data_IF_272168442261
#
_entry.id   IF_272168442261
#
_cell.length_a   1.000
_cell.length_b   1.000
_cell.length_c   1.000
_cell.angle_alpha   90.00
_cell.angle_beta   90.00
_cell.angle_gamma   90.00
#
_symmetry.space_group_name_H-M   'P 1'
#
loop_
_entity.id
_entity.type
_entity.pdbx_description
1 polymer ?
#
# COMPACT_ATOMS: atom_id res chain seq x y z
N UNK A 1 2.24 42.78 -13.49
CA UNK A 1 1.15 43.80 -13.10
C UNK A 1 0.47 43.75 -14.45
N UNK A 2 -1.24 43.89 -14.50
CA UNK A 2 -1.91 44.22 -15.85
C UNK A 2 -1.50 45.10 -16.15
N UNK A 3 -1.67 45.66 -17.39
CA UNK A 3 -0.99 46.81 -18.06
C UNK A 3 -2.16 47.19 -19.39
N UNK A 4 -2.43 46.49 -20.12
CA UNK A 4 -3.68 46.71 -20.93
C UNK A 4 -4.91 45.93 -21.04
N UNK A 5 -5.87 46.22 -21.34
CA UNK A 5 -7.61 45.53 -21.21
C UNK A 5 -7.83 45.84 -22.22
N UNK A 6 -8.29 45.17 -23.67
CA UNK A 6 -9.15 45.54 -24.66
C UNK A 6 -9.75 44.39 -24.63
N UNK A 7 -11.29 45.39 -25.16
CA UNK A 7 -12.52 44.57 -25.16
C UNK A 7 -13.30 44.72 -26.54
N UNK A 8 -13.68 43.98 -27.16
CA UNK A 8 -14.33 44.08 -28.00
C UNK A 8 -15.49 43.16 -28.52
N UNK A 9 -16.93 43.92 -29.16
CA UNK A 9 -17.76 42.84 -29.20
C UNK A 9 -18.63 42.32 -28.14
N UNK A 10 -18.21 42.72 -26.86
CA UNK A 10 -18.87 42.36 -25.03
C UNK A 10 -19.81 42.92 -24.97
N UNK A 11 -21.32 42.25 -24.97
CA UNK A 11 -22.72 43.14 -23.75
C UNK A 11 -23.14 44.72 -24.86
N UNK A 12 -22.18 45.21 -24.01
CA UNK A 12 -22.47 46.61 -24.71
C UNK A 12 -21.64 47.45 -25.19
N UNK A 13 -20.16 46.70 -25.17
CA UNK A 13 -18.88 47.44 -25.37
C UNK A 13 -18.88 47.33 -26.74
N UNK A 14 -18.76 48.04 -28.09
CA UNK A 14 -18.34 47.46 -29.11
C UNK A 14 -16.57 47.31 -29.15
N UNK A 15 -15.78 48.63 -28.81
CA UNK A 15 -14.71 48.91 -28.61
C UNK A 15 -14.19 49.52 -27.34
N UNK A 16 -13.29 49.26 -26.68
CA UNK A 16 -12.59 49.02 -25.60
C UNK A 16 -11.62 49.23 -25.01
N UNK A 17 -10.52 50.13 -25.16
CA UNK A 17 -8.92 49.69 -24.26
C UNK A 17 -8.86 50.83 -23.30
N UNK A 18 -7.91 50.06 -22.24
CA UNK A 18 -7.77 50.39 -21.30
C UNK A 18 -5.90 50.17 -20.97
N UNK A 19 -5.99 51.51 -20.40
CA UNK A 19 -4.26 50.95 -19.90
C UNK A 19 -4.51 51.18 -18.43
N UNK A 20 -3.32 50.52 -17.60
CA UNK A 20 -3.21 51.02 -16.23
C UNK A 20 -1.69 51.23 -15.82
N UNK A 21 -1.83 51.74 -14.97
CA UNK A 21 -0.24 52.38 -14.30
C UNK A 21 -0.23 51.70 -12.62
N UNK A 22 0.72 51.64 -12.57
CA UNK A 22 1.39 51.07 -10.62
C UNK A 22 0.21 51.73 -10.02
N UNK A 23 0.14 50.61 -8.87
CA UNK A 23 -0.74 51.12 -7.77
C UNK A 23 -2.36 51.15 -7.86
N UNK A 24 -2.99 51.89 -7.45
CA UNK A 24 -4.22 52.08 -7.47
C UNK A 24 -5.04 52.36 -8.73
N UNK A 25 -5.74 51.78 -9.41
CA UNK A 25 -6.54 51.99 -10.50
C UNK A 25 -8.14 51.87 -9.80
N UNK A 26 -8.79 52.64 -10.21
CA UNK A 26 -10.40 53.61 -9.54
C UNK A 26 -10.93 53.28 -10.84
N UNK A 27 -12.30 52.42 -10.98
CA UNK A 27 -12.81 52.70 -11.91
C UNK A 27 -14.56 53.56 -11.39
N UNK A 28 -15.10 54.56 -11.97
CA UNK A 28 -16.15 55.08 -11.68
C UNK A 28 -17.35 55.43 -13.11
N UNK A 29 -18.69 56.02 -12.50
CA UNK A 29 -19.31 55.68 -13.84
C UNK A 29 -20.64 56.13 -13.26
N UNK A 30 -21.57 56.45 -14.17
CA UNK A 30 -23.06 56.22 -14.08
C UNK A 30 -23.89 55.30 -13.52
N UNK A 31 -23.90 54.23 -13.56
CA UNK A 31 -24.66 53.21 -13.30
C UNK A 31 -23.52 51.62 -13.31
N UNK A 32 -23.87 51.25 -12.12
CA UNK A 32 -23.22 50.10 -12.11
C UNK A 32 -23.07 48.43 -12.75
N UNK A 33 -24.31 48.69 -13.80
CA UNK A 33 -23.69 47.73 -14.88
C UNK A 33 -22.20 48.14 -16.20
N UNK A 34 -22.12 49.26 -15.94
CA UNK A 34 -20.68 49.37 -16.65
C UNK A 34 -19.56 48.65 -16.12
N UNK A 35 -19.37 48.52 -15.05
CA UNK A 35 -18.31 48.03 -14.15
C UNK A 35 -18.71 46.52 -14.05
N UNK A 36 -19.76 45.98 -13.90
CA UNK A 36 -19.74 44.50 -13.80
C UNK A 36 -19.44 43.94 -15.40
N UNK A 37 -19.93 44.44 -16.61
CA UNK A 37 -19.57 44.03 -17.60
C UNK A 37 -18.22 44.29 -18.07
N UNK A 38 -17.22 44.99 -17.28
CA UNK A 38 -15.98 45.48 -17.52
C UNK A 38 -15.44 44.33 -16.58
N UNK A 39 -15.58 43.52 -15.82
CA UNK A 39 -15.39 42.41 -14.25
C UNK A 39 -15.53 41.43 -15.31
N UNK A 40 -16.28 40.86 -15.80
CA UNK A 40 -17.04 39.76 -16.27
C UNK A 40 -16.08 39.08 -17.69
N UNK A 41 -15.91 40.72 -18.39
CA UNK A 41 -15.17 40.57 -19.55
C UNK A 41 -13.50 40.61 -19.38
N UNK A 42 -13.01 40.99 -18.03
CA UNK A 42 -11.94 40.73 -17.30
C UNK A 42 -11.85 39.12 -17.05
N UNK A 43 -12.41 38.83 -16.21
CA UNK A 43 -13.08 37.35 -15.83
C UNK A 43 -12.87 36.15 -16.97
N UNK A 44 -13.60 36.49 -18.12
CA UNK A 44 -13.71 35.62 -19.30
C UNK A 44 -12.17 35.98 -20.15
N UNK A 45 -11.11 37.26 -19.91
CA UNK A 45 -9.87 37.18 -20.37
C UNK A 45 -9.01 35.88 -19.33
N UNK A 46 -9.28 35.95 -18.51
CA UNK A 46 -8.84 34.97 -17.07
C UNK A 46 -9.05 33.57 -17.44
N UNK A 47 -9.66 33.00 -18.01
CA UNK A 47 -10.68 31.66 -18.24
C UNK A 47 -11.63 31.69 -17.81
N UNK A 48 -12.81 32.42 -17.12
CA UNK A 48 -14.03 32.15 -16.42
C UNK A 48 -14.72 31.39 -17.83
N UNK A 49 -16.12 31.04 -17.23
CA UNK A 49 -16.74 30.26 -18.44
C UNK A 49 -17.29 31.28 -19.27
N UNK A 50 -16.82 31.41 -20.38
CA UNK A 50 -18.20 32.07 -21.58
C UNK A 50 -19.04 31.69 -22.33
N UNK A 51 -20.14 32.54 -21.75
CA UNK A 51 -21.60 32.27 -22.56
C UNK A 51 -21.78 33.40 -23.81
N UNK A 52 -22.35 32.49 -24.54
CA UNK A 52 -22.68 33.34 -26.07
C UNK A 52 -23.96 34.12 -25.88
N UNK A 53 -24.14 34.55 -24.87
CA UNK A 53 -25.06 35.57 -24.21
C UNK A 53 -23.92 36.86 -23.73
N UNK A 54 -22.57 36.68 -23.86
CA UNK A 54 -21.85 37.63 -23.70
C UNK A 54 -21.35 38.68 -24.69
N UNK A 55 -21.76 38.10 -25.78
CA UNK A 55 -21.24 38.46 -27.80
C UNK A 55 -22.47 39.34 -27.64
N UNK A 56 -22.21 40.61 -28.03
CA UNK A 56 -22.89 41.93 -28.55
C UNK A 56 -23.67 41.38 -29.72
N UNK A 57 -25.23 41.81 -29.09
CA UNK A 57 -26.02 41.72 -29.77
C UNK A 57 -25.93 42.14 -31.48
N UNK A 58 -25.79 41.37 -32.34
CA UNK A 58 -25.50 41.38 -34.16
C UNK A 58 -23.62 41.54 -34.41
N UNK A 59 -22.78 40.69 -33.52
CA UNK A 59 -21.92 40.60 -33.65
C UNK A 59 -21.70 39.24 -33.55
N UNK A 60 -20.91 38.83 -34.83
CA UNK A 60 -20.52 37.17 -34.81
C UNK A 60 -19.53 36.58 -33.75
N UNK A 61 -18.98 37.49 -32.89
CA UNK A 61 -17.84 36.98 -31.83
C UNK A 61 -16.99 38.03 -31.22
N UNK A 62 -17.56 38.04 -29.95
CA UNK A 62 -16.57 39.10 -28.87
C UNK A 62 -15.51 38.33 -28.48
N UNK A 63 -14.53 39.42 -28.30
CA UNK A 63 -13.01 39.41 -27.81
C UNK A 63 -12.72 40.05 -26.94
N UNK A 64 -11.93 39.15 -26.09
CA UNK A 64 -11.44 40.14 -24.34
C UNK A 64 -9.70 39.84 -24.74
N UNK A 65 -8.85 41.23 -24.49
CA UNK A 65 -7.52 40.67 -23.96
C UNK A 65 -7.09 40.95 -23.21
N UNK A 66 -5.54 40.68 -22.22
CA UNK A 66 -5.16 41.18 -20.93
C UNK A 66 -3.99 40.98 -21.57
N UNK A 67 -2.97 41.94 -21.28
CA UNK A 67 -1.83 42.39 -20.99
C UNK A 67 -1.36 42.43 -19.77
N UNK A 68 -0.31 41.20 -19.68
CA UNK A 68 0.43 41.22 -18.09
C UNK A 68 2.19 41.64 -18.68
N UNK A 69 2.84 42.07 -17.09
CA UNK A 69 4.28 42.40 -17.28
C UNK A 69 4.28 41.61 -16.13
N UNK A 70 4.55 40.25 -15.64
CA UNK A 70 4.75 39.60 -14.93
C UNK A 70 6.43 39.74 -13.73
N UNK A 71 7.07 40.12 -13.12
CA UNK A 71 8.24 40.24 -12.67
C UNK A 71 9.02 39.35 -12.90
N UNK A 72 10.53 39.58 -13.03
CA UNK A 72 10.97 37.99 -13.17
C UNK A 72 11.47 37.40 -11.93
N UNK A 73 11.20 35.83 -12.45
CA UNK A 73 10.90 34.56 -11.80
C UNK A 73 9.83 34.77 -11.60
N UNK A 74 8.71 35.05 -11.79
CA UNK A 74 7.09 35.13 -11.17
C UNK A 74 6.75 33.59 -11.81
N UNK A 75 5.87 32.49 -10.44
CA UNK A 75 5.55 30.93 -10.61
C UNK A 75 4.73 30.50 -12.12
N UNK A 76 3.98 31.65 -12.87
CA UNK A 76 3.48 31.83 -13.92
C UNK A 76 4.27 30.99 -15.15
N UNK A 77 5.75 30.98 -14.64
CA UNK A 77 6.65 30.85 -15.79
C UNK A 77 7.11 29.36 -16.13
N UNK A 78 6.78 28.94 -14.98
CA UNK A 78 7.53 27.60 -14.80
C UNK A 78 5.91 26.87 -15.28
N UNK A 79 4.63 27.37 -14.43
CA UNK A 79 3.56 26.97 -15.47
C UNK A 79 3.16 26.97 -17.14
N UNK A 80 3.83 28.01 -17.91
CA UNK A 80 3.84 28.17 -18.98
C UNK A 80 5.11 27.25 -19.37
N UNK A 81 6.19 26.68 -19.13
CA UNK A 81 7.16 25.57 -19.48
C UNK A 81 7.13 24.46 -19.57
N UNK A 82 5.80 24.39 -18.38
CA UNK A 82 5.36 23.13 -18.02
C UNK A 82 4.48 22.23 -18.85
N UNK A 83 3.71 23.17 -19.69
CA UNK A 83 2.63 23.29 -20.76
C UNK A 83 3.23 23.53 -22.28
N UNK A 84 4.61 23.84 -22.43
CA UNK A 84 5.05 23.93 -23.37
C UNK A 84 4.93 25.52 -24.10
N UNK A 85 4.61 26.47 -23.12
CA UNK A 85 4.34 27.88 -24.07
C UNK A 85 5.88 28.41 -23.68
N UNK A 86 5.94 29.23 -24.44
CA UNK A 86 7.17 30.50 -24.31
C UNK A 86 6.65 31.89 -23.19
N UNK A 87 7.37 31.62 -22.21
CA UNK A 87 7.53 32.70 -21.16
C UNK A 87 8.12 33.52 -21.84
N UNK A 88 7.65 34.38 -21.78
CA UNK A 88 7.88 35.88 -22.33
C UNK A 88 7.55 36.91 -21.46
N UNK A 89 9.06 38.36 -21.26
CA UNK A 89 8.65 38.82 -20.40
C UNK A 89 6.87 39.78 -20.43
N UNK A 90 6.06 39.56 -21.22
CA UNK A 90 4.85 40.11 -21.28
C UNK A 90 3.88 38.72 -22.21
N UNK A 91 3.21 38.69 -21.21
CA UNK A 91 1.89 37.93 -21.34
C UNK A 91 0.77 38.40 -22.03
N UNK A 92 0.08 37.80 -22.85
CA UNK A 92 -0.84 38.55 -23.59
C UNK A 92 -2.41 37.24 -23.59
N UNK A 93 -3.00 37.29 -22.51
CA UNK A 93 -4.22 36.21 -22.61
C UNK A 93 -5.10 36.95 -23.76
N UNK A 94 -5.73 36.45 -24.42
CA UNK A 94 -6.88 36.51 -25.30
C UNK A 94 -7.51 35.53 -25.24
N UNK A 95 -8.94 35.78 -25.18
CA UNK A 95 -10.36 34.87 -25.35
C UNK A 95 -10.84 35.58 -26.28
N UNK A 96 -11.61 34.51 -26.94
CA UNK A 96 -12.80 34.74 -28.10
C UNK A 96 -13.90 33.94 -28.06
N UNK A 97 -14.79 34.80 -28.20
CA UNK A 97 -16.14 34.08 -27.51
C UNK A 97 -17.20 34.20 -29.13
N UNK A 98 -17.64 33.00 -29.68
CA UNK A 98 -18.51 33.24 -30.74
C UNK A 98 -19.88 33.25 -30.17
N UNK A 99 -20.85 33.46 -31.33
CA UNK A 99 -22.08 33.74 -31.16
C UNK A 99 -22.79 31.96 -30.76
N UNK A 100 -22.14 31.17 -31.95
CA UNK A 100 -22.72 30.09 -31.70
C UNK A 100 -22.23 29.41 -30.05
N UNK A 101 -21.29 29.78 -29.76
CA UNK A 101 -20.95 29.30 -27.85
C UNK A 101 -19.49 28.80 -28.14
N UNK A 102 -18.67 28.79 -29.26
CA UNK A 102 -17.81 28.71 -29.27
C UNK A 102 -16.56 29.21 -28.81
N UNK A 103 -15.59 28.69 -28.39
CA UNK A 103 -14.58 29.76 -27.41
C UNK A 103 -12.99 29.05 -27.93
N UNK A 104 -12.28 30.07 -28.01
CA UNK A 104 -11.17 29.73 -28.18
C UNK A 104 -10.26 30.74 -27.00
N UNK A 105 -8.48 30.53 -26.92
CA UNK A 105 -8.12 30.97 -26.03
C UNK A 105 -6.79 30.94 -26.90
N UNK A 106 -6.16 32.06 -26.27
CA UNK A 106 -4.72 32.16 -26.80
C UNK A 106 -3.85 33.02 -25.72
N UNK A 107 -2.43 32.23 -25.56
CA UNK A 107 -1.29 33.02 -24.21
C UNK A 107 -0.42 33.14 -25.57
N UNK A 108 0.33 34.37 -25.44
CA UNK A 108 1.64 35.35 -26.76
C UNK A 108 1.02 34.68 -28.19
N UNK A 109 -0.45 34.73 -28.58
CA UNK A 109 -0.77 34.43 -29.98
C UNK A 109 -0.98 32.94 -30.38
N UNK A 110 -0.18 31.93 -29.34
CA UNK A 110 -0.57 30.15 -29.29
C UNK A 110 -2.03 30.16 -28.53
N UNK A 111 -2.40 29.50 -29.32
CA UNK A 111 -3.84 28.41 -29.08
C UNK A 111 -3.47 27.46 -27.99
N UNK A 112 -4.54 28.00 -26.48
CA UNK A 112 -4.45 26.68 -25.44
C UNK A 112 -5.87 26.66 -24.89
N UNK A 113 -5.73 25.42 -24.14
CA UNK A 113 -6.51 24.91 -23.30
C UNK A 113 -7.61 25.94 -22.39
N UNK A 114 -8.58 26.04 -22.52
CA UNK A 114 -9.26 27.01 -21.47
C UNK A 114 -8.81 26.81 -20.00
N UNK A 115 -8.37 25.50 -19.87
CA UNK A 115 -7.77 24.72 -18.71
C UNK A 115 -6.40 26.03 -18.43
N UNK A 116 -5.59 25.79 -18.88
CA UNK A 116 -4.78 26.25 -19.11
C UNK A 116 -4.28 27.93 -18.59
N UNK A 117 -5.42 28.30 -19.24
CA UNK A 117 -5.89 29.93 -19.41
C UNK A 117 -6.19 29.74 -18.33
N UNK A 118 -7.11 29.01 -17.48
CA UNK A 118 -7.31 29.52 -16.03
C UNK A 118 -6.51 29.52 -15.15
N UNK A 119 -5.90 28.18 -14.96
CA UNK A 119 -4.87 28.18 -13.91
C UNK A 119 -3.64 29.14 -14.46
N UNK A 120 -3.35 29.88 -15.31
CA UNK A 120 -2.56 31.21 -15.02
C UNK A 120 -3.42 32.39 -14.87
N UNK A 121 -4.59 32.61 -15.39
CA UNK A 121 -5.11 33.58 -14.97
C UNK A 121 -5.16 33.99 -13.28
N UNK A 122 -5.48 32.53 -13.21
CA UNK A 122 -5.14 32.79 -11.23
C UNK A 122 -4.06 33.00 -10.32
N UNK A 123 -3.15 32.30 -11.11
CA UNK A 123 -1.79 32.67 -10.70
C UNK A 123 -1.15 34.49 -11.04
N UNK A 124 -2.02 34.54 -12.36
CA UNK A 124 -1.40 36.52 -12.28
C UNK A 124 -2.53 37.45 -11.82
N UNK A 125 -3.93 37.29 -11.28
CA UNK A 125 -4.98 38.22 -10.88
C UNK A 125 -5.44 37.23 -9.58
N UNK A 126 -6.38 38.29 -8.64
CA UNK A 126 -7.54 37.36 -7.76
C UNK A 126 -8.50 38.50 -8.04
N UNK A 127 -9.69 38.46 -8.24
CA UNK A 127 -11.32 38.90 -8.45
C UNK A 127 -12.03 38.27 -7.59
N UNK A 128 -12.20 39.58 -6.50
CA UNK A 128 -13.31 39.64 -5.69
C UNK A 128 -14.34 40.12 -5.87
N UNK A 129 -15.45 39.02 -6.09
CA UNK A 129 -16.61 39.70 -6.41
C UNK A 129 -17.81 38.30 -5.91
N UNK A 130 -19.27 39.09 -5.93
CA UNK A 130 -20.06 37.98 -5.70
C UNK A 130 -20.16 36.33 -5.68
N UNK A 131 -19.17 35.37 -6.66
CA UNK A 131 -19.43 34.51 -6.86
C UNK A 131 -17.33 33.59 -6.84
N UNK A 132 -16.61 34.86 -6.06
CA UNK A 132 -15.11 34.34 -5.93
C UNK A 132 -15.25 33.12 -4.20
N UNK A 133 -16.25 33.13 -3.72
CA UNK A 133 -16.53 32.63 -2.21
C UNK A 133 -16.04 31.18 -1.97
N UNK A 134 -14.92 30.93 -3.08
CA UNK A 134 -14.24 29.50 -2.63
C UNK A 134 -12.98 29.16 -1.87
N UNK A 135 -12.36 30.12 -2.25
CA UNK A 135 -10.93 30.34 -1.38
C UNK A 135 -10.57 30.23 -0.51
N UNK A 136 -11.82 31.57 0.61
CA UNK A 136 -12.15 31.48 1.88
C UNK A 136 -12.69 30.71 2.11
N UNK A 137 -13.87 29.80 1.85
CA UNK A 137 -14.33 28.64 2.37
C UNK A 137 -13.65 27.21 2.56
N UNK A 138 -12.79 27.42 2.02
CA UNK A 138 -11.48 26.17 2.22
C UNK A 138 -10.79 26.11 3.40
N UNK A 139 -11.15 26.14 4.73
CA UNK A 139 -10.09 25.63 5.75
C UNK A 139 -9.02 25.08 5.36
N UNK A 140 -8.39 24.30 4.38
CA UNK A 140 -7.41 24.19 4.16
C UNK A 140 -6.40 24.89 3.32
N UNK A 141 -7.07 26.25 2.88
CA UNK A 141 -6.09 27.82 2.64
C UNK A 141 -5.85 28.18 3.74
N UNK A 142 -6.66 28.01 4.71
CA UNK A 142 -6.68 29.17 6.00
C UNK A 142 -5.62 29.31 6.38
N UNK A 143 -5.18 27.53 6.62
CA UNK A 143 -3.50 27.05 6.78
C UNK A 143 -2.68 27.76 6.07
N UNK A 144 -2.70 27.32 5.03
CA UNK A 144 -1.63 28.14 3.72
C UNK A 144 -1.47 29.64 4.07
N UNK A 145 -2.50 30.82 4.07
CA UNK A 145 -2.61 31.83 4.75
C UNK A 145 -1.60 32.02 5.81
N UNK A 146 -1.73 31.59 6.99
CA UNK A 146 -1.11 31.34 8.09
C UNK A 146 0.36 31.17 7.71
N UNK A 147 0.88 30.03 7.84
CA UNK A 147 1.45 29.37 6.80
C UNK A 147 2.54 30.29 6.52
N UNK A 148 2.08 31.05 5.79
CA UNK A 148 2.84 32.36 4.53
C UNK A 148 3.10 33.61 5.13
N UNK A 149 1.99 34.07 5.98
CA UNK A 149 2.27 34.95 6.59
C UNK A 149 3.35 35.13 7.54
N UNK A 150 3.85 33.31 8.52
CA UNK A 150 4.57 33.32 9.46
C UNK A 150 5.72 33.49 8.33
N UNK A 151 5.96 32.74 7.70
CA UNK A 151 7.15 31.96 6.69
C UNK A 151 7.33 30.63 7.20
N UNK A 152 6.11 29.91 7.47
CA UNK A 152 6.94 28.69 7.75
C UNK A 152 6.31 27.73 6.25
N UNK A 153 6.30 27.91 5.71
CA UNK A 153 5.97 27.24 3.93
C UNK A 153 7.01 25.92 4.03
N UNK A 154 8.70 26.26 4.30
CA UNK A 154 9.12 25.56 4.05
C UNK A 154 9.41 24.22 5.03
N UNK A 155 8.70 24.42 6.37
CA UNK A 155 8.47 23.99 7.57
C UNK A 155 7.60 22.91 7.46
N UNK A 156 6.93 23.52 6.73
CA UNK A 156 5.21 22.57 6.70
C UNK A 156 5.70 21.62 5.26
N UNK A 157 6.30 22.08 4.10
CA UNK A 157 6.86 21.16 3.24
C UNK A 157 7.85 20.20 3.74
N UNK A 158 8.73 20.45 4.95
CA UNK A 158 9.90 19.74 5.30
C UNK A 158 9.17 18.08 6.75
N UNK A 159 7.49 18.77 6.77
CA UNK A 159 6.70 17.70 7.80
C UNK A 159 6.28 16.87 6.94
N UNK A 160 5.49 17.85 5.52
CA UNK A 160 5.05 16.34 4.72
C UNK A 160 6.11 15.39 4.23
N UNK A 161 7.24 15.58 4.00
CA UNK A 161 7.98 14.92 3.67
C UNK A 161 8.21 13.57 4.98
N UNK A 162 8.61 14.16 6.12
CA UNK A 162 8.25 13.36 7.36
C UNK A 162 7.28 12.58 7.47
N UNK A 163 6.30 12.95 7.28
CA UNK A 163 4.86 12.50 7.09
C UNK A 163 4.86 10.91 6.01
N UNK A 164 5.19 11.56 4.49
CA UNK A 164 5.34 10.39 3.90
C UNK A 164 6.54 9.15 4.18
N UNK A 165 7.62 9.90 4.90
CA UNK A 165 8.70 8.37 5.50
C UNK A 165 8.07 7.98 6.61
N UNK A 166 7.07 8.46 7.47
CA UNK A 166 6.81 7.74 8.50
C UNK A 166 5.35 6.55 7.82
N UNK A 167 4.38 7.24 7.00
CA UNK A 167 3.59 6.69 6.43
C UNK A 167 4.27 4.99 5.25
N UNK A 168 4.83 4.99 4.75
CA UNK A 168 5.76 4.50 4.07
C UNK A 168 6.84 2.88 5.13
N UNK A 169 6.97 4.05 5.95
CA UNK A 169 7.52 2.83 6.78
C UNK A 169 6.31 1.90 7.70
N UNK A 170 5.08 2.31 8.46
CA UNK A 170 4.46 1.98 8.88
C UNK A 170 3.30 0.61 7.52
N UNK A 171 2.92 1.79 6.82
CA UNK A 171 2.30 0.68 5.67
C UNK A 171 3.72 -0.66 5.29
N UNK A 172 4.95 -0.49 5.72
CA UNK A 172 5.83 -1.72 4.86
C UNK A 172 6.03 -2.40 6.37
N UNK A 173 5.98 -1.84 7.88
CA UNK A 173 5.44 -2.90 8.95
C UNK A 173 4.55 -3.50 8.71
N UNK A 174 3.13 -3.37 8.73
CA UNK A 174 2.07 -3.82 8.43
C UNK A 174 1.75 -4.62 7.42
N UNK A 175 2.80 -4.64 6.07
CA UNK A 175 2.57 -5.71 5.15
C UNK A 175 3.02 -6.84 5.57
N UNK A 176 4.81 -6.85 6.42
CA UNK A 176 4.90 -7.72 6.70
C UNK A 176 4.53 -7.97 7.98
N UNK A 177 4.01 -7.18 8.90
CA UNK A 177 3.47 -8.25 9.83
C UNK A 177 2.44 -9.01 9.54
N UNK A 178 1.39 -8.80 8.07
CA UNK A 178 0.38 -9.76 7.62
C UNK A 178 1.09 -10.73 6.68
N UNK A 179 2.35 -11.00 6.52
CA UNK A 179 2.68 -11.78 6.00
C UNK A 179 3.58 -12.95 6.85
N UNK A 180 3.99 -12.46 7.93
CA UNK A 180 5.09 -13.16 9.36
C UNK A 180 3.58 -13.87 9.94
N UNK A 181 2.19 -13.28 10.29
CA UNK A 181 1.51 -13.78 10.80
C UNK A 181 0.66 -15.03 9.70
N UNK A 182 0.69 -14.67 8.47
CA UNK A 182 0.25 -15.80 7.51
C UNK A 182 0.67 -17.20 7.58
N UNK A 183 2.38 -16.91 7.66
CA UNK A 183 3.49 -18.28 8.01
C UNK A 183 3.39 -18.89 9.42
N UNK A 184 3.28 -17.96 10.57
CA UNK A 184 3.36 -18.25 11.38
C UNK A 184 2.39 -19.55 11.96
N UNK A 185 0.75 -19.25 11.26
CA UNK A 185 -0.04 -20.01 10.94
C UNK A 185 0.18 -21.97 10.60
N UNK A 186 1.15 -21.77 9.66
CA UNK A 186 2.13 -23.06 8.99
C UNK A 186 3.18 -23.29 10.24
N UNK A 187 3.68 -22.40 10.42
CA UNK A 187 4.95 -22.13 11.85
C UNK A 187 5.39 -23.87 12.67
N UNK A 188 3.98 -23.70 13.24
CA UNK A 188 3.43 -25.13 14.45
C UNK A 188 3.61 -26.32 13.64
N UNK A 189 3.00 -26.41 12.66
CA UNK A 189 2.81 -27.73 12.33
C UNK A 189 4.28 -28.03 11.09
N UNK A 190 5.04 -27.16 10.62
CA UNK A 190 6.55 -27.53 9.79
C UNK A 190 7.30 -27.83 11.14
N UNK A 191 7.15 -27.43 12.19
CA UNK A 191 8.29 -27.53 13.71
C UNK A 191 7.57 -29.04 13.71
N UNK A 192 6.38 -29.08 14.35
CA UNK A 192 6.07 -30.56 14.27
C UNK A 192 6.19 -32.13 13.08
N UNK A 193 6.33 -31.30 12.19
CA UNK A 193 6.59 -32.53 10.67
C UNK A 193 7.75 -32.71 10.74
N UNK A 194 8.99 -31.36 10.70
CA UNK A 194 10.30 -31.31 10.85
C UNK A 194 10.58 -32.52 12.12
N UNK A 195 10.44 -32.54 13.02
CA UNK A 195 11.15 -33.14 14.23
C UNK A 195 10.68 -34.78 14.14
N UNK A 196 9.58 -34.98 13.59
CA UNK A 196 8.97 -36.65 13.26
C UNK A 196 9.83 -36.94 12.25
N UNK A 197 10.18 -35.90 11.06
CA UNK A 197 11.31 -36.47 9.90
C UNK A 197 12.53 -36.19 10.40
N UNK A 198 12.81 -35.85 11.36
CA UNK A 198 14.62 -36.17 11.59
C UNK A 198 14.72 -37.03 12.78
N UNK A 199 13.76 -37.15 13.51
CA UNK A 199 13.65 -38.49 14.64
C UNK A 199 13.72 -39.61 13.77
N UNK A 200 13.04 -39.89 12.34
CA UNK A 200 13.20 -41.30 11.47
C UNK A 200 14.24 -40.95 10.42
N UNK A 201 14.91 -40.00 10.24
CA UNK A 201 16.34 -39.73 9.41
C UNK A 201 15.86 -40.63 8.24
N UNK A 202 14.63 -40.51 7.25
CA UNK A 202 14.92 -41.32 6.18
C UNK A 202 15.93 -41.40 4.94
N UNK A 203 16.61 -42.39 4.55
CA UNK A 203 17.08 -42.00 3.17
C UNK A 203 16.58 -42.80 1.87
N UNK A 204 17.23 -41.90 0.67
CA UNK A 204 16.36 -41.93 -0.40
C UNK A 204 16.31 -43.40 -1.17
N UNK A 205 17.24 -44.13 -0.89
CA UNK A 205 17.16 -45.59 -1.19
C UNK A 205 17.14 -46.36 -0.21
N UNK A 206 16.52 -45.64 1.13
CA UNK A 206 16.05 -47.07 2.26
C UNK A 206 15.11 -48.25 1.78
N UNK A 207 13.99 -46.74 1.30
CA UNK A 207 12.93 -48.50 1.06
C UNK A 207 13.17 -49.25 -0.05
N UNK A 208 14.03 -49.14 -0.72
CA UNK A 208 14.45 -49.96 -1.87
C UNK A 208 15.06 -51.21 -1.43
N UNK A 209 15.93 -50.52 -0.85
CA UNK A 209 17.25 -51.57 0.06
C UNK A 209 16.44 -52.39 0.99
N UNK A 210 15.26 -51.80 1.89
CA UNK A 210 14.25 -52.76 2.66
C UNK A 210 13.29 -53.46 1.94
N UNK A 211 12.80 -53.22 0.94
CA UNK A 211 12.38 -53.95 0.08
C UNK A 211 12.67 -55.29 -0.39
N UNK A 212 13.69 -55.21 -0.70
CA UNK A 212 14.75 -56.26 -1.53
C UNK A 212 15.32 -57.13 -0.48
N UNK A 213 15.70 -56.20 0.88
CA UNK A 213 15.98 -57.36 2.20
C UNK A 213 14.73 -57.92 2.43
N UNK A 214 13.34 -57.24 2.53
CA UNK A 214 12.35 -58.21 3.64
C UNK A 214 12.14 -59.18 2.33
N UNK A 215 12.09 -59.29 0.79
CA UNK A 215 12.00 -60.53 -0.14
C UNK A 215 12.31 -61.15 0.00
N UNK A 216 14.15 -61.02 0.61
CA UNK A 216 15.04 -62.14 0.30
C UNK A 216 14.54 -63.15 1.44
N UNK A 217 14.46 -62.68 2.63
CA UNK A 217 13.39 -62.79 4.21
C UNK A 217 12.65 -63.59 4.34
N UNK A 218 11.44 -63.37 3.28
CA UNK A 218 10.60 -63.80 3.36
C UNK A 218 10.76 -64.90 2.84
N UNK A 219 11.65 -64.93 1.56
CA UNK A 219 11.45 -66.53 0.73
C UNK A 219 12.48 -67.40 1.37
N UNK A 220 13.29 -66.92 2.39
CA UNK A 220 14.27 -67.57 3.33
C UNK A 220 13.18 -68.32 4.20
N UNK A 221 12.23 -67.53 4.95
CA UNK A 221 11.34 -67.97 5.88
C UNK A 221 10.57 -69.41 5.31
N UNK A 222 10.30 -68.58 4.11
CA UNK A 222 9.31 -70.04 3.31
C UNK A 222 9.79 -71.59 3.54
N UNK A 223 10.61 -71.17 2.37
CA UNK A 223 11.83 -72.24 2.37
C UNK A 223 12.56 -72.93 3.97
N UNK A 224 12.55 -71.97 5.07
CA UNK A 224 12.88 -72.63 6.51
C UNK A 224 11.30 -73.92 6.86
N UNK A 225 10.68 -73.09 6.05
CA UNK A 225 8.88 -73.72 7.02
C UNK A 225 8.38 -74.83 5.79
N UNK A 226 9.03 -74.89 4.75
CA UNK A 226 8.84 -76.66 4.09
C UNK A 226 9.97 -77.26 4.29
N UNK A 227 11.31 -77.04 4.74
CA UNK A 227 12.45 -77.61 4.95
C UNK A 227 11.85 -78.36 6.07
N UNK A 228 11.42 -77.60 7.31
CA UNK A 228 10.59 -78.31 8.76
C UNK A 228 9.69 -79.29 8.30
N UNK A 229 8.98 -79.13 8.00
CA UNK A 229 7.90 -79.65 7.38
C UNK A 229 8.18 -81.11 6.84
N UNK A 230 9.54 -81.50 5.59
CA UNK A 230 9.85 -82.17 4.99
C UNK A 230 10.62 -82.97 6.68
N UNK A 231 11.85 -82.01 7.12
CA UNK A 231 12.44 -82.73 8.32
C UNK A 231 10.67 -83.53 9.25
N UNK A 232 10.23 -82.80 9.68
CA UNK A 232 8.88 -83.64 10.35
C UNK A 232 8.13 -85.01 9.60
N UNK A 233 8.16 -84.74 8.47
CA UNK A 233 7.70 -85.98 7.78
C UNK A 233 8.70 -87.39 8.32
N UNK A 234 10.42 -86.97 7.58
CA UNK A 234 11.10 -87.97 7.88
C UNK A 234 11.52 -88.75 9.31
N UNK A 235 11.15 -87.22 10.52
CA UNK A 235 11.52 -87.58 12.06
C UNK A 235 10.59 -87.77 12.38
N UNK A 236 9.74 -88.41 13.42
CA UNK A 236 8.87 -88.44 14.38
C UNK A 236 8.39 -89.66 14.78
N UNK A 237 7.45 -90.01 15.69
CA UNK A 237 6.86 -90.67 15.92
C UNK A 237 5.59 -91.24 15.05
N UNK A 238 5.47 -92.43 14.80
CA UNK A 238 4.53 -93.11 13.72
C UNK A 238 4.76 -92.27 12.09
N UNK A 239 6.21 -91.94 12.35
CA UNK A 239 6.55 -92.00 10.44
C UNK A 239 7.31 -93.19 10.09
N UNK A 240 7.54 -93.48 8.50
CA UNK A 240 7.89 -93.91 7.76
C UNK A 240 9.13 -94.81 8.16
N UNK A 241 9.95 -93.79 8.28
CA UNK A 241 10.84 -93.91 9.39
C UNK A 241 11.44 -95.24 10.78
N UNK A 242 10.53 -94.68 11.60
CA UNK A 242 10.21 -95.39 12.96
C UNK A 242 9.38 -96.70 12.83
N UNK A 243 8.12 -96.70 11.69
CA UNK A 243 7.37 -97.77 11.16
C UNK A 243 8.58 -99.20 10.38
N UNK A 244 9.43 -98.71 9.54
CA UNK A 244 10.28 -99.57 8.77
C UNK A 244 11.39 -99.99 9.58
N UNK A 245 11.82 -98.83 10.47
CA UNK A 245 12.59 -99.86 11.53
C UNK A 245 12.24 -100.41 12.53
N UNK A 246 10.90 -100.20 12.91
CA UNK A 246 10.22 -101.59 14.17
C UNK A 246 9.90 -102.66 13.18
N UNK A 247 9.69 -102.84 11.71
CA UNK A 247 9.50 -103.99 10.70
C UNK A 247 10.69 -104.38 10.54
N UNK A 248 11.85 -103.86 10.30
CA UNK A 248 12.98 -104.38 10.77
C UNK A 248 13.28 -105.15 11.60
N UNK A 249 13.59 -104.69 12.87
CA UNK A 249 13.87 -105.31 14.25
C UNK A 249 13.24 -106.66 14.48
N UNK A 250 11.79 -106.66 13.78
CA UNK A 250 11.12 -107.98 13.69
C UNK A 250 11.41 -109.15 12.96
N UNK A 251 11.76 -108.48 11.45
CA UNK A 251 12.47 -109.14 11.01
C UNK A 251 13.63 -110.39 11.24
N UNK A 252 14.50 -109.77 12.05
CA UNK A 252 16.09 -109.90 12.41
C UNK A 252 15.73 -110.58 12.90
N UNK A 253 14.68 -110.58 14.38
CA UNK A 253 14.08 -111.46 15.65
C UNK A 253 14.12 -113.21 15.12
N UNK A 254 13.56 -113.30 13.83
CA UNK A 254 13.26 -114.29 13.29
C UNK A 254 14.40 -114.86 12.38
N UNK A 255 15.35 -114.22 12.03
CA UNK A 255 16.03 -114.47 11.21
C UNK A 255 16.73 -115.98 11.26
N UNK A 256 17.44 -116.74 12.29
CA UNK A 256 17.89 -117.75 12.85
C UNK A 256 17.17 -118.68 12.45
N UNK A 257 15.44 -119.14 12.11
CA UNK A 257 14.61 -119.77 11.67
C UNK A 257 14.05 -119.72 10.57
N UNK A 258 14.64 -118.71 9.46
CA UNK A 258 14.06 -118.54 7.89
C UNK A 258 14.90 -118.09 7.56
N UNK A 259 16.41 -117.75 7.63
CA UNK A 259 17.30 -116.86 6.83
C UNK A 259 17.07 -116.81 5.34
N UNK A 260 17.01 -118.25 4.62
CA UNK A 260 16.65 -117.51 3.19
C UNK A 260 16.09 -116.80 3.05
N UNK A 261 14.44 -116.66 3.30
CA UNK A 261 13.85 -115.84 2.67
C UNK A 261 13.27 -114.59 3.51
N UNK A 262 13.91 -114.29 4.70
CA UNK A 262 13.95 -113.08 6.08
C UNK A 262 15.12 -112.17 5.12
N UNK A 263 15.98 -112.75 4.73
CA UNK A 263 17.42 -111.79 4.66
C UNK A 263 17.29 -111.21 3.10
N UNK A 264 16.64 -111.46 2.61
CA UNK A 264 16.49 -110.48 1.05
C UNK A 264 15.37 -109.49 1.65
N UNK A 265 14.41 -109.87 2.31
CA UNK A 265 13.59 -108.88 2.76
C UNK A 265 14.25 -107.43 3.83
N UNK A 266 14.76 -108.09 4.61
CA UNK A 266 15.75 -107.11 5.80
C UNK A 266 16.47 -106.23 5.14
N UNK A 267 17.68 -107.14 3.78
CA UNK A 267 17.98 -106.09 2.72
C UNK A 267 17.69 -104.91 2.43
N UNK A 268 16.44 -105.44 1.81
CA UNK A 268 15.88 -104.27 1.43
C UNK A 268 15.25 -103.37 2.35
N UNK A 269 14.75 -103.58 3.18
CA UNK A 269 14.30 -102.75 4.16
C UNK A 269 15.36 -101.59 5.10
N UNK A 270 16.55 -102.15 5.00
CA UNK A 270 17.50 -101.27 5.65
C UNK A 270 18.49 -100.12 4.33
N UNK A 271 18.48 -100.68 3.22
CA UNK A 271 18.69 -99.86 2.22
C UNK A 271 17.26 -98.41 2.06
N UNK A 272 16.29 -99.14 2.34
CA UNK A 272 15.67 -97.69 2.87
C UNK A 272 15.19 -97.31 3.79
N UNK A 273 15.82 -97.28 4.84
CA UNK A 273 15.89 -96.87 6.39
C UNK A 273 17.56 -96.04 6.03
N UNK A 274 18.62 -96.71 5.27
CA UNK A 274 19.67 -96.01 4.46
C UNK A 274 19.61 -94.59 4.12
N UNK A 275 18.80 -94.76 2.92
CA UNK A 275 18.23 -93.33 2.26
C UNK A 275 17.27 -92.49 2.97
N UNK A 276 16.55 -93.10 3.56
CA UNK A 276 15.56 -91.96 4.45
C UNK A 276 16.17 -91.15 5.71
N UNK A 277 17.71 -91.64 6.44
CA UNK A 277 18.46 -91.31 6.77
C UNK A 277 19.34 -89.71 6.12
N UNK A 278 20.06 -90.59 4.82
CA UNK A 278 20.60 -89.65 4.09
C UNK A 278 19.43 -88.37 3.77
N UNK A 279 18.58 -89.04 3.32
CA UNK A 279 17.48 -87.70 3.11
C UNK A 279 17.50 -86.82 4.27
N UNK A 280 16.89 -87.57 5.49
CA UNK A 280 17.22 -86.10 6.61
C UNK A 280 18.02 -85.45 6.74
N UNK A 281 19.32 -86.05 7.15
CA UNK A 281 20.64 -85.33 7.11
C UNK A 281 20.86 -84.17 5.99
N UNK A 282 20.78 -84.11 4.59
CA UNK A 282 20.62 -83.61 4.12
C UNK A 282 19.45 -82.53 4.03
N UNK A 283 18.52 -82.46 4.31
CA UNK A 283 17.21 -81.88 5.04
C UNK A 283 18.00 -81.13 6.02
N UNK A 284 18.90 -81.51 7.40
CA UNK A 284 19.05 -81.04 8.41
C UNK A 284 20.28 -79.59 7.79
N UNK A 285 20.71 -80.47 6.93
CA UNK A 285 22.28 -79.41 6.40
C UNK A 285 21.70 -78.59 5.50
N UNK A 286 20.64 -78.38 5.27
CA UNK A 286 19.34 -77.70 4.34
C UNK A 286 19.00 -76.39 5.34
N UNK A 287 18.57 -76.94 5.90
CA UNK A 287 17.72 -76.47 7.45
C UNK A 287 19.11 -74.88 7.61
N UNK A 288 20.61 -75.81 8.37
CA UNK A 288 21.38 -75.14 8.48
C UNK A 288 21.95 -73.79 8.21
N UNK A 289 22.06 -74.31 6.76
CA UNK A 289 22.28 -73.48 5.97
C UNK A 289 21.37 -72.35 5.45
N UNK A 290 19.98 -72.20 5.89
CA UNK A 290 18.97 -71.31 5.57
C UNK A 290 18.69 -70.48 6.58
N UNK A 291 19.62 -69.82 7.21
CA UNK A 291 19.58 -69.03 8.53
C UNK A 291 18.61 -67.71 7.87
N UNK A 292 17.86 -67.98 8.91
CA UNK A 292 16.65 -66.70 9.11
C UNK A 292 16.62 -66.33 10.48
N UNK A 293 17.04 -65.12 10.62
CA UNK A 293 16.31 -64.48 12.23
C UNK A 293 14.78 -63.53 11.96
N UNK A 294 13.82 -64.01 12.69
CA UNK A 294 12.47 -63.34 12.61
C UNK A 294 12.70 -61.69 12.92
N UNK A 295 13.45 -61.68 13.90
CA UNK A 295 13.89 -60.34 14.03
C UNK A 295 14.43 -59.23 13.44
N UNK A 296 15.05 -60.06 12.51
CA UNK A 296 15.48 -58.86 11.20
C UNK A 296 14.49 -58.49 10.53
N UNK A 297 13.15 -59.45 10.15
CA UNK A 297 12.32 -59.03 9.03
C UNK A 297 11.33 -58.55 9.96
N UNK A 298 11.12 -58.43 10.93
CA UNK A 298 10.12 -57.63 11.62
C UNK A 298 10.55 -56.08 12.07
N UNK A 299 11.92 -55.89 12.57
CA UNK A 299 12.82 -54.87 12.66
C UNK A 299 12.66 -54.05 10.54
N UNK A 300 12.76 -54.52 9.67
CA UNK A 300 12.73 -54.21 8.43
C UNK A 300 11.07 -53.89 8.13
N UNK A 301 10.24 -54.47 8.79
CA UNK A 301 8.76 -54.24 8.13
C UNK A 301 8.26 -52.82 9.51
N UNK A 302 9.02 -53.04 10.38
CA UNK A 302 8.52 -51.94 10.87
C UNK A 302 9.12 -50.86 10.59
N UNK A 303 10.41 -50.57 9.97
CA UNK A 303 11.35 -49.51 9.42
C UNK A 303 10.22 -48.77 7.74
N UNK A 304 9.83 -49.83 7.28
CA UNK A 304 9.36 -50.25 6.04
C UNK A 304 7.89 -49.30 6.57
N UNK A 305 7.12 -49.53 6.98
CA UNK A 305 6.03 -49.22 7.55
C UNK A 305 6.29 -47.66 8.28
N UNK A 306 6.69 -47.12 9.06
CA UNK A 306 7.46 -45.71 9.62
C UNK A 306 7.76 -44.97 8.15
N UNK A 307 8.75 -45.42 7.78
CA UNK A 307 8.08 -44.74 6.12
C UNK A 307 7.80 -43.99 5.09
N UNK A 308 6.86 -45.44 5.60
CA UNK A 308 5.51 -45.30 4.37
C UNK A 308 4.77 -44.56 4.93
N UNK A 309 4.60 -44.30 6.58
CA UNK A 309 3.66 -43.78 7.12
C UNK A 309 3.99 -42.26 7.16
N UNK A 310 4.86 -41.65 7.16
CA UNK A 310 5.58 -40.27 6.76
C UNK A 310 5.50 -39.65 5.62
N UNK A 311 6.23 -40.76 4.22
CA UNK A 311 5.73 -40.15 3.19
C UNK A 311 4.04 -40.02 2.74
N UNK A 312 2.87 -41.01 3.48
CA UNK A 312 1.30 -40.90 2.98
C UNK A 312 0.81 -39.68 3.91
N UNK A 313 1.67 -39.06 4.80
CA UNK A 313 1.24 -38.15 6.14
C UNK A 313 1.87 -36.74 5.01
N UNK A 314 2.99 -36.94 4.26
CA UNK A 314 3.40 -35.54 3.79
C UNK A 314 2.56 -35.68 1.89
N UNK A 315 1.99 -36.71 1.36
CA UNK A 315 1.75 -36.91 0.30
C UNK A 315 2.88 -37.06 -0.71
N UNK A 316 4.17 -37.60 -0.61
CA UNK A 316 5.38 -37.80 -1.19
C UNK A 316 5.87 -39.60 -1.45
N UNK A 317 6.46 -39.24 -2.07
CA UNK A 317 7.07 -40.48 -2.42
C UNK A 317 8.08 -40.55 -1.39
N UNK A 318 8.72 -42.36 -0.80
CA UNK A 318 9.87 -42.42 0.32
C UNK A 318 10.89 -41.90 0.34
N UNK A 319 11.58 -41.55 -1.39
CA UNK A 319 12.77 -41.26 -1.88
C UNK A 319 12.73 -39.37 -1.97
N UNK A 320 11.82 -38.98 -1.64
CA UNK A 320 11.54 -36.98 -1.36
C UNK A 320 11.72 -37.00 -0.09
N UNK A 321 11.51 -37.71 0.62
CA UNK A 321 11.35 -37.17 2.06
C UNK A 321 12.81 -36.46 2.61
N UNK A 322 14.00 -36.75 2.23
CA UNK A 322 15.18 -35.55 2.74
C UNK A 322 14.98 -34.69 1.97
N UNK A 323 14.17 -34.29 0.95
CA UNK A 323 14.25 -33.43 -0.15
C UNK A 323 13.45 -32.22 1.09
N UNK A 324 11.76 -32.87 1.55
CA UNK A 324 11.00 -32.02 2.28
C UNK A 324 11.79 -31.65 3.30
N UNK A 325 12.83 -32.10 4.04
CA UNK A 325 13.53 -31.92 5.23
C UNK A 325 14.20 -30.79 5.02
N UNK A 326 14.64 -30.36 3.80
CA UNK A 326 15.71 -29.34 3.51
C UNK A 326 14.83 -27.86 3.04
N UNK A 327 13.58 -28.61 2.74
CA UNK A 327 12.50 -27.68 2.01
C UNK A 327 11.77 -26.54 3.18
N UNK A 328 11.12 -27.40 4.47
CA UNK A 328 11.01 -27.15 5.65
C UNK A 328 12.14 -26.29 6.28
N UNK A 329 13.12 -26.87 6.64
CA UNK A 329 14.28 -26.12 7.25
C UNK A 329 14.71 -24.78 6.27
N UNK A 330 14.37 -24.43 5.20
CA UNK A 330 14.97 -23.09 4.48
C UNK A 330 13.14 -21.85 4.66
N UNK A 331 11.99 -22.74 4.62
CA UNK A 331 11.02 -22.07 4.98
C UNK A 331 11.23 -21.22 6.56
N UNK A 332 11.71 -22.62 7.97
CA UNK A 332 11.86 -21.72 8.95
C UNK A 332 13.22 -21.03 9.31
N UNK A 333 13.84 -21.39 8.47
CA UNK A 333 15.21 -20.07 8.12
C UNK A 333 14.41 -18.45 8.11
N UNK A 334 14.03 -18.82 7.17
CA UNK A 334 13.08 -17.71 5.92
C UNK A 334 12.33 -16.79 6.81
N UNK A 335 11.53 -17.57 7.89
CA UNK A 335 10.80 -17.03 8.99
C UNK A 335 11.47 -16.08 10.32
N UNK A 336 12.68 -17.34 10.40
CA UNK A 336 13.77 -16.43 11.70
C UNK A 336 13.76 -15.08 10.67
N UNK A 337 14.55 -14.86 9.85
CA UNK A 337 15.43 -13.93 9.31
C UNK A 337 13.60 -12.85 9.05
N UNK A 338 12.77 -13.19 8.68
CA UNK A 338 11.49 -12.35 8.56
C UNK A 338 11.42 -11.50 9.91
N UNK A 339 11.41 -12.13 11.10
CA UNK A 339 11.18 -11.95 12.01
C UNK A 339 11.91 -10.49 12.73
N UNK A 340 13.27 -10.80 12.64
CA UNK A 340 14.66 -10.20 12.60
C UNK A 340 14.47 -8.74 12.21
N UNK A 341 13.84 -8.71 10.60
CA UNK A 341 13.58 -7.76 9.45
C UNK A 341 12.12 -6.85 10.49
N UNK A 342 11.74 -7.85 10.60
CA UNK A 342 10.08 -7.13 11.38
C UNK A 342 10.28 -6.14 12.65
N UNK A 343 11.64 -6.59 13.36
CA UNK A 343 12.10 -5.63 14.82
C UNK A 343 12.94 -4.30 14.34
N UNK A 344 13.35 -4.61 12.89
CA UNK A 344 14.07 -3.37 12.41
C UNK A 344 13.26 -2.49 11.85
N UNK A 345 12.06 -2.84 10.71
CA UNK A 345 11.14 -1.85 10.59
C UNK A 345 10.11 -1.46 11.44
N UNK A 346 10.38 -2.25 12.87
CA UNK A 346 9.22 -1.36 14.08
C UNK A 346 10.43 -0.59 14.74
N UNK A 347 11.42 -0.60 14.63
CA UNK A 347 12.38 0.38 14.92
C UNK A 347 12.31 1.49 14.17
N UNK A 348 12.44 1.71 12.83
CA UNK A 348 11.82 2.56 11.40
C UNK A 348 10.98 3.47 11.88
N UNK A 349 9.57 2.89 11.97
CA UNK A 349 8.68 3.08 11.67
C UNK A 349 8.57 4.32 13.71
N UNK A 350 8.60 3.79 14.50
CA UNK A 350 8.88 4.68 15.82
C UNK A 350 10.04 5.79 15.24
N UNK A 351 11.23 5.70 14.94
CA UNK A 351 11.92 6.89 14.50
C UNK A 351 11.40 7.75 13.86
N UNK A 352 10.86 7.22 12.44
CA UNK A 352 10.42 8.19 11.20
C UNK A 352 9.29 9.01 12.63
N UNK A 353 8.55 8.50 13.13
CA UNK A 353 7.10 8.79 13.91
C UNK A 353 7.63 9.73 14.71
N UNK A 354 8.58 9.29 15.87
CA UNK A 354 9.40 10.36 16.60
C UNK A 354 9.71 11.81 16.05
N UNK A 355 10.55 11.33 15.06
CA UNK A 355 11.19 12.69 14.03
C UNK A 355 9.64 13.76 13.43
N UNK A 356 8.75 13.06 12.88
CA UNK A 356 7.20 13.42 12.55
C UNK A 356 6.75 14.24 13.70
N UNK A 357 6.69 13.80 14.60
CA UNK A 357 5.54 13.95 16.12
C UNK A 357 6.28 15.45 16.60
N UNK A 358 7.81 15.22 16.88
CA UNK A 358 8.31 16.68 17.07
C UNK A 358 8.56 17.90 15.94
N UNK A 359 8.91 17.37 14.94
CA UNK A 359 8.40 18.66 13.90
C UNK A 359 7.42 19.29 13.99
N UNK A 360 5.87 18.27 14.00
CA UNK A 360 4.85 18.46 14.12
C UNK A 360 4.39 19.47 15.01
N UNK A 361 4.88 19.10 16.00
CA UNK A 361 4.73 19.76 17.62
C UNK A 361 5.29 21.43 17.39
N UNK A 362 6.77 21.04 16.49
CA UNK A 362 7.20 22.48 16.81
C UNK A 362 6.63 23.12 15.70
N UNK A 363 6.04 23.21 14.80
CA UNK A 363 5.00 23.97 13.71
C UNK A 363 3.99 24.10 14.09
N UNK A 364 3.18 23.57 14.97
CA UNK A 364 1.98 24.03 15.79
C UNK A 364 2.13 25.05 16.88
N UNK A 365 3.33 24.94 17.35
CA UNK A 365 3.57 26.21 18.52
C UNK A 365 3.68 27.19 17.89
N UNK A 366 4.50 27.17 16.75
CA UNK A 366 5.09 28.31 15.57
C UNK A 366 3.35 29.07 14.88
N UNK A 367 2.78 28.07 14.64
CA UNK A 367 1.40 28.57 13.94
C UNK A 367 0.71 29.18 15.14
N UNK A 368 0.38 28.98 16.49
CA UNK A 368 -0.46 29.70 17.83
C UNK A 368 0.10 31.05 17.71
N UNK A 369 1.63 30.78 17.50
CA UNK A 369 2.09 32.41 18.41
C UNK A 369 2.19 33.32 16.44
N UNK A 370 2.18 32.69 15.73
CA UNK A 370 1.89 33.35 13.94
C UNK A 370 0.26 33.72 14.11
N UNK A 371 -0.83 32.90 14.65
CA UNK A 371 -1.72 33.00 15.13
C UNK A 371 -2.48 34.36 15.86
N UNK A 372 -2.09 34.64 16.81
CA UNK A 372 -1.86 35.66 17.68
C UNK A 372 -1.37 37.29 16.67
N UNK A 373 -0.43 37.04 16.35
CA UNK A 373 -0.24 38.24 15.41
C UNK A 373 -0.50 38.35 14.15
N UNK A 374 -0.83 37.70 13.51
CA UNK A 374 -2.08 37.62 12.59
C UNK A 374 -3.39 38.32 12.68
N UNK A 375 -4.11 37.95 13.90
CA UNK A 375 -5.11 38.57 14.16
C UNK A 375 -5.00 40.12 15.15
N UNK A 376 -4.07 40.13 16.02
CA UNK A 376 -3.32 41.72 15.76
C UNK A 376 -3.51 42.73 14.83
N UNK A 377 -2.55 41.98 13.71
CA UNK A 377 -1.98 42.83 12.80
C UNK A 377 -3.53 43.15 11.90
N UNK A 378 -4.24 42.14 11.28
CA UNK A 378 -5.28 42.22 10.78
C UNK A 378 -6.16 42.95 11.64
N UNK A 379 -6.82 42.81 12.70
CA UNK A 379 -7.39 43.89 13.84
C UNK A 379 -7.30 45.38 13.45
N UNK A 380 -5.89 45.43 13.77
CA UNK A 380 -5.43 46.63 13.41
C UNK A 380 -5.97 47.51 12.31
N UNK A 381 -6.21 46.50 10.80
CA UNK A 381 -6.18 47.24 9.64
C UNK A 381 -7.95 47.62 9.51
N UNK A 382 -8.87 46.63 10.26
CA UNK A 382 -10.00 46.73 10.56
C UNK A 382 -11.15 48.51 10.42
N UNK A 383 -10.58 49.60 11.32
CA UNK A 383 -11.24 50.63 11.94
C UNK A 383 -11.36 51.23 10.42
N UNK A 384 -9.59 51.14 9.55
CA UNK A 384 -10.08 52.17 8.59
C UNK A 384 -10.92 51.77 7.20
N UNK A 385 -11.74 50.54 7.55
CA UNK A 385 -12.31 50.07 6.75
C UNK A 385 -13.95 50.00 7.27
N UNK A 386 -13.91 51.12 8.44
CA UNK A 386 -15.26 51.31 9.00
C UNK A 386 -15.70 50.29 9.75
N UNK A 387 -15.32 48.88 10.01
CA UNK A 387 -15.22 47.54 10.85
C UNK A 387 -14.51 48.23 12.17
N UNK A 388 -14.65 48.87 12.69
CA UNK A 388 -14.03 48.99 14.34
C UNK A 388 -14.50 48.01 15.35
N UNK A 389 -15.85 47.76 15.29
CA UNK A 389 -16.52 46.95 16.08
C UNK A 389 -16.26 45.23 15.56
N UNK A 390 -15.70 45.04 15.01
CA UNK A 390 -15.00 43.57 14.68
C UNK A 390 -13.86 42.97 14.92
N UNK A 391 -13.80 41.72 15.01
CA UNK A 391 -12.88 41.29 15.25
C UNK A 391 -12.30 40.15 14.23
N UNK A 392 -11.08 39.85 14.70
CA UNK A 392 -10.61 38.73 13.43
C UNK A 392 -10.13 37.70 14.68
N UNK A 393 -10.08 36.20 14.33
CA UNK A 393 -9.55 35.17 15.09
C UNK A 393 -9.23 34.39 14.54
N UNK A 394 -8.14 33.77 14.49
CA UNK A 394 -7.68 32.83 14.14
C UNK A 394 -7.76 31.72 15.57
N UNK A 395 -8.73 30.41 14.67
CA UNK A 395 -8.97 29.09 15.60
C UNK A 395 -8.20 28.31 14.96
N UNK A 396 -7.61 27.73 16.26
CA UNK A 396 -6.59 25.94 15.73
C UNK A 396 -7.21 25.43 16.80
N UNK A 397 -7.36 24.48 15.65
CA UNK A 397 -7.82 23.22 16.63
C UNK A 397 -6.63 21.89 16.62
N UNK A 398 -6.08 21.65 17.45
CA UNK A 398 -5.04 20.84 17.22
C UNK A 398 -5.02 18.93 17.75
N UNK A 399 -4.99 18.37 16.45
CA UNK A 399 -5.91 16.73 16.89
C UNK A 399 -4.53 16.53 17.86
N UNK A 400 -4.68 15.01 18.01
CA UNK A 400 -3.97 14.42 18.49
C UNK A 400 -2.61 13.54 17.73
N UNK A 401 -1.92 13.20 17.99
CA UNK A 401 -0.69 12.76 17.00
C UNK A 401 -0.61 12.02 16.10
N UNK A 402 -1.76 10.99 16.30
CA UNK A 402 -2.36 10.04 16.04
C UNK A 402 -3.07 10.14 14.95
N UNK A 403 -3.90 10.81 14.88
CA UNK A 403 -4.77 11.70 13.73
C UNK A 403 -4.01 13.21 12.64
N UNK A 404 -2.60 13.13 12.89
CA UNK A 404 -1.68 14.19 12.38
C UNK A 404 -1.88 13.61 11.04
N UNK A 405 -1.64 14.69 9.97
CA UNK A 405 -1.02 14.25 7.97
C UNK A 405 -0.44 15.01 8.30
N UNK A 406 -0.22 14.99 6.49
CA UNK A 406 1.12 15.82 5.66
C UNK A 406 1.03 16.76 6.08
N UNK A 407 -0.25 17.76 6.69
CA UNK A 407 -0.36 19.41 7.26
C UNK A 407 0.18 19.44 8.34
N UNK A 408 0.83 18.37 9.38
CA UNK A 408 0.74 18.23 10.74
C UNK A 408 -0.60 18.11 11.88
N UNK A 409 -0.28 18.60 12.51
CA UNK A 409 -1.75 18.75 13.81
C UNK A 409 -3.01 19.51 13.67
N UNK A 410 -2.76 20.58 13.19
CA UNK A 410 -3.21 22.29 13.10
C UNK A 410 -4.30 22.12 12.19
N UNK A 411 -5.80 22.17 12.18
CA UNK A 411 -6.77 22.79 12.12
C UNK A 411 -7.21 24.17 12.05
N UNK A 412 -6.87 24.65 10.93
CA UNK A 412 -6.75 26.43 11.13
C UNK A 412 -7.88 26.77 10.30
N UNK A 413 -9.11 27.83 11.33
CA UNK A 413 -10.01 28.66 10.84
C UNK A 413 -10.20 29.85 11.08
N UNK A 414 -10.44 30.30 10.00
CA UNK A 414 -10.56 31.87 10.31
C UNK A 414 -12.16 32.47 10.48
N UNK A 415 -11.85 32.88 11.80
CA UNK A 415 -13.36 33.45 12.18
C UNK A 415 -13.58 35.42 12.80
N UNK A 416 -14.92 35.52 11.86
CA UNK A 416 -14.85 37.17 12.76
C UNK A 416 -15.98 37.40 13.43
N UNK A 417 -16.15 38.03 14.18
CA UNK A 417 -17.11 38.96 15.11
C UNK A 417 -17.02 40.07 14.39
N UNK A 418 -18.49 40.24 14.00
CA UNK A 418 -18.78 41.49 13.12
C UNK A 418 -19.70 42.95 14.09
N UNK A 419 -20.01 42.29 15.21
CA UNK A 419 -20.63 43.04 16.64
C UNK A 419 -20.30 42.52 17.69
N UNK A 420 -20.03 43.35 18.68
CA UNK A 420 -19.74 43.18 20.19
C UNK A 420 -20.86 42.11 20.87
N UNK A 421 -20.33 41.04 21.24
CA UNK A 421 -21.46 40.47 22.01
C UNK A 421 -21.89 39.38 21.38
N UNK A 422 -21.43 39.43 19.70
CA UNK A 422 -22.00 38.28 19.22
C UNK A 422 -20.70 36.91 18.79
N UNK A 423 -21.30 35.58 18.82
CA UNK A 423 -19.85 34.58 18.67
C UNK A 423 -19.26 34.65 17.81
N UNK A 424 -18.17 34.65 17.41
CA UNK A 424 -17.23 34.55 16.16
C UNK A 424 -17.69 33.48 15.40
N UNK A 425 -17.72 33.48 14.25
CA UNK A 425 -17.99 32.42 13.28
C UNK A 425 -17.33 32.62 12.27
N UNK A 426 -18.01 31.16 11.27
CA UNK A 426 -16.74 31.43 9.81
C UNK A 426 -17.16 32.38 9.30
N UNK A 427 -16.31 33.01 8.60
CA UNK A 427 -15.97 34.21 8.20
C UNK A 427 -17.06 34.72 6.99
N UNK A 428 -17.35 33.22 6.11
CA UNK A 428 -18.08 33.37 4.73
C UNK A 428 -20.12 33.17 5.29
N UNK A 429 -20.62 32.85 6.85
CA UNK A 429 -21.61 33.06 7.28
C UNK A 429 -21.80 34.16 8.33
N UNK A 430 -21.17 35.21 8.82
CA UNK A 430 -21.38 36.51 9.61
C UNK A 430 -21.39 37.77 8.87
N UNK A 431 -20.42 37.82 7.91
CA UNK A 431 -20.70 38.99 7.09
C UNK A 431 -21.36 39.32 6.07
N UNK A 432 -21.97 40.45 5.70
CA UNK A 432 -22.33 40.86 4.41
C UNK A 432 -21.36 40.70 3.26
N UNK A 433 -22.15 40.77 1.90
CA UNK A 433 -21.34 40.86 0.63
C UNK A 433 -19.93 42.17 0.96
N UNK A 434 -20.24 43.15 1.30
CA UNK A 434 -19.96 44.22 1.27
C UNK A 434 -18.54 44.14 2.64
N UNK A 435 -18.79 43.83 3.73
CA UNK A 435 -18.17 43.76 4.78
C UNK A 435 -17.06 42.38 4.57
N UNK A 436 -17.59 41.53 3.54
CA UNK A 436 -16.88 40.37 3.59
C UNK A 436 -15.41 40.95 2.67
N UNK A 437 -15.87 42.00 1.57
CA UNK A 437 -15.04 42.17 0.95
C UNK A 437 -13.56 43.22 1.41
N UNK A 438 -14.34 43.91 2.02
CA UNK A 438 -13.95 44.76 2.86
C UNK A 438 -12.75 43.93 3.73
N UNK A 439 -12.97 43.08 4.35
CA UNK A 439 -12.19 41.74 5.38
C UNK A 439 -11.47 41.32 4.58
N UNK A 440 -11.41 40.95 3.21
CA UNK A 440 -10.47 40.18 2.47
C UNK A 440 -9.79 41.06 2.15
N UNK A 441 -9.67 42.13 1.42
CA UNK A 441 -8.57 43.25 1.52
C UNK A 441 -8.22 43.50 2.55
N UNK A 442 -8.29 44.10 3.84
CA UNK A 442 -7.62 44.09 5.36
C UNK A 442 -6.56 42.95 5.19
N UNK A 443 -7.16 41.42 5.08
CA UNK A 443 -6.56 40.06 5.22
C UNK A 443 -5.08 40.04 4.14
N UNK A 444 -5.58 40.33 2.65
CA UNK A 444 -5.24 40.46 1.52
C UNK A 444 -3.78 41.93 1.61
N UNK A 445 -4.35 42.50 2.28
CA UNK A 445 -2.84 43.38 2.52
C UNK A 445 -1.99 43.35 3.05
N UNK A 446 -1.88 42.47 4.47
CA UNK A 446 -1.21 42.23 5.86
C UNK A 446 -0.69 40.67 5.03
N UNK A 447 -1.33 39.79 4.70
CA UNK A 447 -0.61 38.85 3.49
C UNK A 447 0.21 39.39 1.85
N UNK A 448 -0.08 40.23 1.49
CA UNK A 448 0.75 40.82 0.29
C UNK A 448 1.89 41.70 0.74
N UNK A 449 1.94 42.12 1.70
CA UNK A 449 3.29 42.36 2.23
C UNK A 449 4.34 41.24 2.58
N UNK A 450 3.73 40.38 2.22
CA UNK A 450 4.82 38.90 2.34
C UNK A 450 4.38 37.56 0.90
N UNK A 451 4.06 38.73 -0.55
CA UNK A 451 4.18 37.99 -1.51
C UNK A 451 2.72 37.27 -2.20
N UNK A 452 1.31 37.56 -1.91
CA UNK A 452 0.28 37.54 -2.64
C UNK A 452 0.26 37.44 -4.25
N UNK A 453 -0.93 37.62 -5.15
CA UNK A 453 -0.31 38.03 -6.31
C UNK A 453 -0.26 39.20 -6.70
N UNK A 454 -0.28 39.40 -7.68
CA UNK A 454 0.54 40.70 -7.77
C UNK A 454 -0.61 42.20 -8.67
N UNK A 455 -1.75 41.55 -8.86
CA UNK A 455 -2.77 42.37 -9.26
C UNK A 455 -4.56 41.48 -8.54
N UNK A 456 -5.04 42.45 -7.83
CA UNK A 456 -5.73 42.37 -7.03
C UNK A 456 -7.01 43.35 -7.48
N UNK A 457 -8.42 42.61 -7.56
CA UNK A 457 -9.51 43.18 -7.83
C UNK A 457 -10.43 43.12 -7.73
N UNK A 458 -11.09 44.36 -6.80
CA UNK A 458 -12.26 44.08 -5.73
C UNK A 458 -13.51 44.62 -6.46
N UNK A 459 -14.55 44.23 -6.49
CA UNK A 459 -16.05 44.51 -6.76
C UNK A 459 -16.50 45.21 -5.85
N UNK A 460 -17.77 45.98 -5.51
CA UNK A 460 -18.82 46.37 -4.77
C UNK A 460 -18.36 46.55 -3.14
N UNK A 461 -16.92 47.07 -3.07
CA UNK A 461 -16.49 47.39 -1.74
C UNK A 461 -17.09 48.56 -1.28
N UNK A 462 -17.69 48.83 -2.15
CA UNK A 462 -18.04 50.65 -1.37
C UNK A 462 -19.74 50.43 -1.18
N UNK A 463 -19.89 49.49 -1.39
CA UNK A 463 -21.57 48.36 -1.20
C UNK A 463 -21.82 48.70 0.78
N UNK A 464 -22.93 49.51 0.59
CA UNK A 464 -23.69 49.43 2.37
C UNK A 464 -23.07 50.34 3.48
N UNK A 465 -22.07 51.43 2.57
CA UNK A 465 -21.19 52.39 2.98
C UNK A 465 -21.55 53.77 2.58
N UNK A 466 -22.27 54.52 2.98
CA UNK A 466 -22.77 55.75 2.76
C UNK A 466 -22.64 56.83 4.10
N UNK A 467 -22.16 58.23 3.11
CA UNK A 467 -22.01 59.70 3.60
C UNK A 467 -20.64 59.33 4.69
N UNK A 468 -20.26 60.25 4.80
CA UNK A 468 -18.35 60.96 5.26
C UNK A 468 -17.37 59.91 5.17
N UNK A 469 -17.95 58.36 4.30
CA UNK A 469 -16.51 57.41 4.18
C UNK A 469 -16.19 57.59 2.50
N UNK A 470 -16.95 58.59 2.00
CA UNK A 470 -16.83 58.99 0.18
C UNK A 470 -15.71 60.23 0.25
N UNK A 471 -15.22 60.82 1.25
CA UNK A 471 -14.41 61.56 1.11
C UNK A 471 -13.29 61.70 2.39
N UNK A 472 -12.85 60.39 2.80
CA UNK A 472 -11.54 60.21 3.29
C UNK A 472 -10.78 60.08 2.71
#
# INVERSE_FOLDING_TARGET
MLTVLTIRDIVLIDRLNLEFGDGLSVMTGETGAGKSILLDAFALALGARGDAALVRKGADQGQVTAVFEPAPGHPVFALLSENGVAGENTLILRRVQSSDGRTRAFINDEPVSVQLLRSVGAALVEIHGQHDDRALSDVSTHRRLLDAFAGLAAEADALAGLYEGWSDARQALRDKEAQIAAVRENADYLIHSLDELRALDPKADEETSLAQRRQLMMHAEKIAGDLKEARSALAGDGTAHTRLGAALRKLERQEAEAAQVLKPVAEALERVLAETNDARERVDQALAATRFEPRDLEEAEERLFALRALARKHKIAVPGLPDLIVSMEEDLAALDAGEQELEELVKAEAAAGEAYFRAAEELSRKRHDAAARLDEVVTSELPPLKLEKARFLTKIETCAPEEGGASGLDRVAFQVQTNPGTQPGAIMKVASGGELSRFILALKVVLAAKGSAPTLAFDEIDTGVGGATASA
#
